data_IF_049439667627
#
_entry.id   IF_049439667627
#
_cell.length_a   1.000
_cell.length_b   1.000
_cell.length_c   1.000
_cell.angle_alpha   90.00
_cell.angle_beta   90.00
_cell.angle_gamma   90.00
#
_symmetry.space_group_name_H-M   'P 1'
#
loop_
_entity.id
_entity.type
_entity.pdbx_description
1 polymer ?
#
# COMPACT_ATOMS: atom_id res chain seq x y z
N UNK A 1 4.65 13.04 10.35
CA UNK A 1 4.53 14.19 11.72
C UNK A 1 3.38 14.05 12.62
N UNK A 2 2.17 13.43 12.17
CA UNK A 2 1.06 13.63 13.14
C UNK A 2 1.30 12.71 14.53
N UNK A 3 1.72 10.88 13.64
CA UNK A 3 1.78 10.32 14.84
C UNK A 3 3.66 10.23 15.69
N UNK A 4 4.30 10.66 15.25
CA UNK A 4 5.32 11.60 15.73
C UNK A 4 4.82 12.66 17.03
N UNK A 5 4.46 13.72 16.58
CA UNK A 5 3.81 14.58 17.40
C UNK A 5 2.65 13.94 18.64
N UNK A 6 2.40 12.85 18.09
CA UNK A 6 1.69 12.41 19.75
C UNK A 6 2.44 11.30 20.15
N UNK A 7 4.09 10.62 20.12
CA UNK A 7 4.91 10.63 20.99
C UNK A 7 4.96 9.21 20.31
N UNK A 8 4.59 8.83 19.19
CA UNK A 8 4.82 7.93 18.50
C UNK A 8 6.50 7.50 17.80
N UNK A 9 7.13 6.45 17.94
CA UNK A 9 8.09 6.27 17.51
C UNK A 9 8.05 5.86 16.18
N UNK A 10 8.11 6.54 14.96
CA UNK A 10 7.50 6.31 13.53
C UNK A 10 9.10 6.11 12.84
N UNK A 11 8.89 4.68 12.01
CA UNK A 11 10.07 4.20 10.92
C UNK A 11 9.30 4.29 9.79
N UNK A 12 9.70 4.91 9.07
CA UNK A 12 9.57 5.01 7.44
C UNK A 12 10.82 4.59 6.66
N UNK A 13 11.04 3.31 5.72
CA UNK A 13 11.90 2.52 5.25
C UNK A 13 11.88 3.27 4.03
N UNK A 14 12.56 3.69 2.92
CA UNK A 14 12.86 3.19 1.33
C UNK A 14 13.02 1.89 0.85
N UNK A 15 12.00 1.29 0.39
CA UNK A 15 11.66 -0.20 -0.02
C UNK A 15 13.29 -0.73 -1.25
N UNK A 16 13.57 -1.73 -0.87
CA UNK A 16 14.38 -2.07 -2.20
C UNK A 16 14.28 -1.43 -3.16
N UNK A 17 15.44 -0.97 -4.17
CA UNK A 17 14.95 -0.44 -5.23
C UNK A 17 14.39 1.43 -5.24
N UNK A 18 14.04 2.06 -4.37
CA UNK A 18 12.80 2.97 -4.25
C UNK A 18 13.93 4.17 -3.57
N UNK A 19 13.55 5.16 -3.48
CA UNK A 19 14.50 6.30 -3.21
C UNK A 19 15.86 6.32 -2.63
N UNK A 20 16.88 6.40 -1.12
CA UNK A 20 17.48 5.96 -0.75
C UNK A 20 18.66 4.54 -0.36
N UNK A 21 17.00 3.65 -0.95
CA UNK A 21 17.45 2.22 -0.62
C UNK A 21 18.84 1.62 -1.90
N UNK A 22 19.11 0.89 -1.71
CA UNK A 22 20.13 0.67 -2.80
C UNK A 22 19.23 0.15 -3.81
N UNK A 23 19.53 -0.14 -5.62
CA UNK A 23 18.76 -0.94 -6.39
C UNK A 23 19.12 -1.47 -7.30
N UNK A 24 19.02 -3.01 -6.28
CA UNK A 24 19.77 -4.30 -6.84
C UNK A 24 18.80 -4.74 -8.31
N UNK A 25 19.55 -5.39 -9.13
CA UNK A 25 18.82 -6.14 -10.23
C UNK A 25 18.07 -7.13 -9.66
N UNK A 26 17.75 -7.88 -9.23
CA UNK A 26 16.73 -8.78 -8.48
C UNK A 26 16.33 -8.87 -7.04
N UNK A 27 15.39 -9.55 -6.83
CA UNK A 27 14.82 -9.47 -5.56
C UNK A 27 13.45 -8.04 -5.75
N UNK A 28 13.17 -8.12 -6.57
CA UNK A 28 12.08 -7.20 -6.62
C UNK A 28 10.75 -7.20 -6.27
N UNK A 29 10.65 -8.83 -5.64
CA UNK A 29 9.26 -9.43 -4.68
C UNK A 29 8.35 -9.47 -3.77
N UNK A 30 7.42 -9.54 -3.58
CA UNK A 30 6.97 -9.13 -2.25
C UNK A 30 7.45 -10.11 -1.35
N UNK A 31 8.26 -11.36 -1.86
CA UNK A 31 8.62 -12.27 -0.67
C UNK A 31 10.06 -11.88 0.06
N UNK A 32 11.21 -11.52 -1.35
CA UNK A 32 12.36 -10.18 -0.53
C UNK A 32 11.83 -9.17 -0.40
N UNK A 33 10.86 -8.26 -0.35
CA UNK A 33 10.18 -6.82 0.59
C UNK A 33 9.45 -7.27 2.22
N UNK A 34 8.99 -8.38 1.64
CA UNK A 34 9.01 -9.46 3.28
C UNK A 34 10.13 -9.27 4.34
N UNK A 35 10.77 -9.69 3.34
CA UNK A 35 12.38 -10.56 4.08
C UNK A 35 12.88 -9.29 4.81
N UNK A 36 13.43 -8.33 3.83
CA UNK A 36 13.75 -7.13 4.14
C UNK A 36 12.95 -6.04 5.04
N UNK A 37 12.15 -6.50 5.37
CA UNK A 37 11.28 -5.42 6.42
C UNK A 37 11.22 -6.53 8.12
N UNK A 38 11.53 -7.17 7.83
CA UNK A 38 11.90 -8.22 8.69
C UNK A 38 13.02 -8.10 9.00
N UNK A 39 14.29 -8.41 8.62
CA UNK A 39 16.05 -7.63 9.07
C UNK A 39 15.38 -6.51 9.59
N UNK A 40 14.71 -5.20 9.30
CA UNK A 40 14.48 -4.09 9.56
C UNK A 40 14.25 -4.17 11.06
N UNK A 41 13.09 -4.67 11.48
CA UNK A 41 12.39 -4.98 12.81
C UNK A 41 13.44 -5.56 13.65
N UNK A 42 14.29 -6.89 13.11
CA UNK A 42 15.07 -7.49 13.66
C UNK A 42 16.26 -6.52 14.41
N UNK A 43 17.07 -6.11 13.64
CA UNK A 43 18.10 -5.23 13.13
C UNK A 43 17.75 -4.03 14.22
N UNK A 44 16.54 -3.50 14.33
CA UNK A 44 16.68 -2.56 15.64
C UNK A 44 15.79 -3.12 16.61
N UNK A 45 15.67 -4.19 16.83
CA UNK A 45 14.70 -4.88 18.12
C UNK A 45 13.68 -4.60 18.27
N UNK A 46 12.91 -4.10 17.18
CA UNK A 46 11.13 -3.09 17.62
C UNK A 46 10.67 -4.66 17.72
N UNK A 47 10.12 -4.57 18.37
CA UNK A 47 8.79 -5.09 19.66
C UNK A 47 7.43 -4.19 19.70
N UNK A 48 6.92 -5.53 19.69
CA UNK A 48 5.18 -4.54 19.50
C UNK A 48 4.67 -3.58 18.60
N UNK A 49 5.44 -3.76 17.39
CA UNK A 49 5.46 -2.90 16.11
C UNK A 49 4.17 -2.73 15.65
N UNK A 50 3.49 -1.71 15.20
CA UNK A 50 2.44 -1.07 14.56
C UNK A 50 2.76 -1.14 12.92
N UNK A 51 2.19 -2.45 11.76
CA UNK A 51 2.67 -2.05 10.89
C UNK A 51 1.60 -1.55 9.38
N UNK A 52 1.60 -0.59 9.29
CA UNK A 52 0.93 0.68 8.37
C UNK A 52 1.41 0.62 6.97
N UNK A 53 0.82 -0.20 6.01
CA UNK A 53 0.94 -0.66 4.77
C UNK A 53 -0.04 0.21 3.50
N UNK A 54 0.42 1.26 3.06
CA UNK A 54 -0.40 1.92 1.98
C UNK A 54 -0.35 0.83 0.67
N UNK A 55 -1.29 0.86 0.02
CA UNK A 55 -1.08 0.41 -1.35
C UNK A 55 -0.22 -0.78 -1.70
N UNK A 56 0.65 -0.97 -2.26
CA UNK A 56 1.58 -1.81 -2.41
C UNK A 56 2.16 -2.36 -1.02
N UNK A 57 2.55 -1.51 -0.55
CA UNK A 57 2.87 -1.82 0.87
C UNK A 57 2.42 -2.41 1.89
N UNK A 58 1.00 -2.43 2.02
CA UNK A 58 0.10 -3.49 2.00
C UNK A 58 0.15 -4.93 2.10
N UNK A 59 0.41 -5.14 0.31
CA UNK A 59 1.18 -6.35 0.16
C UNK A 59 2.69 -6.90 0.81
N UNK A 60 3.05 -5.83 0.86
CA UNK A 60 4.30 -6.29 2.01
C UNK A 60 4.04 -6.63 3.28
N UNK A 61 3.07 -5.96 3.79
CA UNK A 61 2.63 -6.16 5.09
C UNK A 61 2.16 -7.32 5.38
N UNK A 62 1.35 -7.89 4.16
CA UNK A 62 0.94 -9.00 4.00
C UNK A 62 1.50 -10.16 4.42
N UNK A 63 2.14 -9.86 3.21
CA UNK A 63 3.24 -11.31 3.07
C UNK A 63 4.68 -11.16 4.27
N UNK A 64 4.69 -10.05 5.07
CA UNK A 64 5.22 -10.48 6.40
C UNK A 64 4.90 -10.99 7.41
N UNK A 65 3.59 -10.60 7.59
CA UNK A 65 2.56 -11.77 8.21
C UNK A 65 2.78 -13.47 7.73
N UNK A 66 2.41 -13.33 6.83
CA UNK A 66 2.28 -14.74 6.21
C UNK A 66 3.92 -15.44 6.47
N UNK A 67 4.27 -14.85 6.18
CA UNK A 67 6.19 -15.61 6.36
C UNK A 67 6.81 -15.85 7.52
N UNK A 68 6.68 -14.66 8.41
CA UNK A 68 7.09 -13.96 9.60
C UNK A 68 6.55 -14.10 10.97
N UNK A 69 5.28 -14.39 10.61
CA UNK A 69 4.28 -14.49 11.52
C UNK A 69 3.90 -13.39 12.67
N UNK A 70 3.46 -12.63 13.59
CA UNK A 70 3.05 -11.93 14.48
C UNK A 70 3.63 -11.11 15.68
N UNK A 71 4.62 -12.41 16.11
CA UNK A 71 5.42 -12.34 17.13
C UNK A 71 5.85 -10.95 17.59
N UNK A 72 6.41 -10.20 16.90
CA UNK A 72 6.96 -8.85 16.76
C UNK A 72 5.84 -7.50 16.81
N UNK A 73 4.91 -7.91 16.10
CA UNK A 73 3.76 -6.96 15.46
C UNK A 73 2.50 -7.06 16.37
N UNK A 74 2.21 -5.85 17.19
CA UNK A 74 1.13 -5.91 18.01
C UNK A 74 -0.62 -5.60 17.16
N UNK A 75 -0.24 -4.78 15.97
CA UNK A 75 -1.44 -3.96 15.42
C UNK A 75 -0.84 -3.96 13.71
N UNK A 76 -1.61 -3.77 12.80
CA UNK A 76 -1.88 -3.68 11.47
C UNK A 76 -2.75 -2.60 11.08
N UNK A 77 -2.46 -1.81 10.24
CA UNK A 77 -2.97 -1.17 9.12
C UNK A 77 -2.67 -1.02 7.78
N UNK A 78 -3.93 -1.32 6.96
CA UNK A 78 -3.54 -1.60 5.45
C UNK A 78 -4.45 -0.45 4.65
N UNK A 79 -4.14 0.60 4.27
CA UNK A 79 -4.43 1.36 3.61
C UNK A 79 -4.60 1.92 2.24
N UNK A 80 -5.69 2.02 1.72
CA UNK A 80 -5.94 1.24 0.29
C UNK A 80 -5.29 0.59 -0.75
N UNK A 81 -5.03 -0.87 0.24
CA UNK A 81 -3.74 -2.20 -0.13
C UNK A 81 -4.31 -2.43 -1.13
N UNK A 82 -3.23 -3.30 -1.84
CA UNK A 82 -3.59 -4.05 -2.89
C UNK A 82 -4.45 -5.71 -2.38
N UNK A 83 -3.65 -6.27 -1.15
CA UNK A 83 -4.47 -7.82 -1.09
C UNK A 83 -5.85 -8.08 -1.39
N UNK A 84 -6.60 -8.67 -1.02
CA UNK A 84 -5.76 -10.22 -1.56
C UNK A 84 -4.59 -10.47 -2.85
N UNK A 85 -5.48 -9.45 -4.05
CA UNK A 85 -5.13 -10.13 -5.02
C UNK A 85 -5.57 -9.07 -6.20
N UNK A 86 -4.97 -8.44 -6.89
CA UNK A 86 -5.05 -7.25 -7.92
C UNK A 86 -5.29 -7.92 -9.05
N UNK A 87 -4.81 -9.33 -9.48
CA UNK A 87 -5.09 -9.94 -10.79
C UNK A 87 -6.34 -10.55 -10.95
N UNK A 88 -6.87 -10.37 -12.10
CA UNK A 88 -8.25 -11.39 -12.31
C UNK A 88 -7.65 -12.82 -12.48
N UNK A 89 -8.32 -13.42 -12.11
CA UNK A 89 -8.37 -14.75 -12.13
C UNK A 89 -9.91 -15.53 -11.34
N UNK A 90 -9.95 -16.79 -11.79
CA UNK A 90 -11.18 -17.80 -11.48
C UNK A 90 -11.31 -17.58 -9.83
N UNK A 91 -10.01 -17.75 -9.04
CA UNK A 91 -10.41 -17.01 -7.20
C UNK A 91 -10.49 -15.43 -7.07
N UNK A 92 -10.22 -14.50 -8.40
CA UNK A 92 -10.74 -13.37 -7.94
C UNK A 92 -11.16 -12.87 -9.22
N UNK A 93 -12.53 -13.29 -9.51
CA UNK A 93 -13.50 -12.45 -10.61
C UNK A 93 -13.73 -10.95 -10.90
N UNK A 94 -13.54 -10.25 -9.38
CA UNK A 94 -12.99 -8.71 -9.30
C UNK A 94 -12.15 -8.36 -9.33
N UNK A 95 -11.00 -9.27 -9.97
CA UNK A 95 -9.94 -8.22 -10.05
C UNK A 95 -9.77 -7.69 -11.41
N UNK A 96 -8.50 -7.02 -11.85
CA UNK A 96 -8.00 -6.34 -12.96
C UNK A 96 -7.63 -7.15 -13.99
N UNK A 97 -7.99 -7.22 -15.48
CA UNK A 97 -7.21 -7.95 -16.38
C UNK A 97 -5.84 -7.30 -16.34
N UNK A 98 -4.86 -8.37 -16.64
CA UNK A 98 -3.37 -8.67 -17.14
C UNK A 98 -3.15 -7.35 -17.95
N UNK A 99 -4.15 -7.35 -18.87
CA UNK A 99 -3.63 -6.00 -19.96
C UNK A 99 -3.85 -4.37 -19.08
N UNK A 100 -4.45 -4.22 -18.01
CA UNK A 100 -3.98 -3.26 -17.26
C UNK A 100 -2.71 -3.17 -16.91
N UNK A 101 -2.13 -4.30 -15.75
CA UNK A 101 -1.15 -4.14 -15.65
C UNK A 101 -0.04 -3.92 -16.56
N UNK A 102 -0.35 -4.82 -17.65
CA UNK A 102 0.94 -4.21 -19.07
C UNK A 102 0.96 -2.73 -19.97
N UNK A 103 -0.06 -2.23 -20.00
CA UNK A 103 -0.21 -0.49 -19.89
C UNK A 103 0.36 -0.39 -19.27
N UNK A 104 0.33 -0.51 -17.64
CA UNK A 104 1.13 0.20 -16.76
C UNK A 104 2.46 0.06 -16.95
N UNK A 105 3.00 -1.00 -17.21
CA UNK A 105 4.41 -1.17 -17.66
C UNK A 105 5.03 -1.08 -18.69
N UNK A 106 4.20 -0.36 -19.64
CA UNK A 106 4.36 -0.25 -21.37
C UNK A 106 4.76 1.77 -20.85
N UNK A 107 3.85 1.83 -20.04
CA UNK A 107 3.74 3.35 -19.73
C UNK A 107 5.19 3.71 -18.94
N UNK A 108 5.01 3.17 -17.93
CA UNK A 108 6.63 3.21 -16.98
C UNK A 108 8.05 3.44 -17.92
N UNK A 109 7.76 2.10 -19.27
CA UNK A 109 8.84 2.06 -19.68
C UNK A 109 9.29 2.82 -20.55
N UNK A 110 7.76 3.35 -20.97
CA UNK A 110 8.15 4.39 -22.52
C UNK A 110 8.15 5.79 -22.19
N UNK A 111 7.68 5.98 -21.41
CA UNK A 111 7.93 7.42 -20.22
C UNK A 111 7.38 7.66 -19.19
N UNK A 112 8.24 7.43 -18.78
CA UNK A 112 7.73 7.39 -17.12
C UNK A 112 7.92 8.72 -16.34
N UNK A 113 8.54 9.69 -16.74
CA UNK A 113 8.21 10.97 -16.09
C UNK A 113 6.46 11.30 -16.47
N UNK A 114 5.78 11.17 -17.79
CA UNK A 114 4.86 11.90 -18.00
C UNK A 114 3.59 10.84 -17.19
N UNK A 115 4.15 9.34 -17.43
CA UNK A 115 2.91 8.53 -17.00
C UNK A 115 3.01 8.88 -15.66
N UNK A 116 4.03 9.31 -14.49
CA UNK A 116 3.65 9.37 -13.46
C UNK A 116 3.03 10.66 -13.01
N UNK A 117 3.45 11.87 -14.06
CA UNK A 117 2.24 12.79 -13.62
C UNK A 117 0.89 12.79 -14.31
N UNK A 118 0.69 11.90 -15.17
CA UNK A 118 -0.63 11.84 -15.52
C UNK A 118 -1.36 10.54 -14.44
N UNK A 119 -0.66 10.02 -13.70
CA UNK A 119 -1.43 9.19 -12.82
C UNK A 119 -1.86 9.99 -11.90
N UNK A 120 -0.88 10.83 -11.33
CA UNK A 120 -0.89 12.14 -10.25
C UNK A 120 -1.87 13.03 -11.00
N UNK A 121 -2.18 13.24 -11.75
CA UNK A 121 -3.46 14.68 -12.02
C UNK A 121 -4.43 13.85 -12.62
N UNK A 122 -4.63 12.82 -12.87
CA UNK A 122 -5.40 11.81 -12.83
C UNK A 122 -6.10 10.80 -11.64
N UNK A 123 -5.83 9.45 -11.75
CA UNK A 123 -6.74 8.63 -11.16
C UNK A 123 -6.53 8.73 -9.86
N UNK A 124 -5.15 8.41 -9.63
CA UNK A 124 -4.13 8.54 -8.21
C UNK A 124 -4.85 9.41 -6.65
N UNK A 125 -5.11 10.92 -7.32
CA UNK A 125 -5.43 11.64 -6.05
C UNK A 125 -7.24 11.55 -6.39
N UNK A 126 -7.82 11.38 -7.75
CA UNK A 126 -8.90 11.84 -7.90
C UNK A 126 -9.09 13.20 -8.57
N UNK A 127 -7.70 13.55 -9.18
CA UNK A 127 -8.01 15.02 -9.79
C UNK A 127 -8.98 15.15 -11.54
N UNK A 128 -9.01 13.66 -11.57
CA UNK A 128 -10.18 13.91 -12.90
C UNK A 128 -11.64 13.63 -12.26
N UNK A 129 -12.17 13.84 -11.24
CA UNK A 129 -13.03 14.03 -10.14
C UNK A 129 -13.73 15.40 -10.63
N UNK A 130 -14.53 15.84 -10.62
CA UNK A 130 -15.11 17.26 -10.58
C UNK A 130 -15.41 17.86 -9.19
N UNK A 131 -14.76 19.03 -8.79
CA UNK A 131 -14.63 19.41 -7.48
C UNK A 131 -13.00 19.13 -6.69
N UNK A 132 -12.50 18.37 -7.80
CA UNK A 132 -11.03 18.19 -6.77
C UNK A 132 -9.93 19.09 -6.27
N UNK A 133 -9.65 19.07 -5.26
CA UNK A 133 -8.83 20.02 -4.37
C UNK A 133 -7.57 19.91 -4.30
N UNK A 134 -7.09 18.91 -5.63
CA UNK A 134 -5.57 18.54 -5.82
C UNK A 134 -4.50 19.68 -6.19
N UNK A 135 -3.81 19.96 -5.61
CA UNK A 135 -2.76 20.80 -6.38
C UNK A 135 -1.49 20.57 -6.93
N UNK A 136 -1.16 21.14 -7.65
CA UNK A 136 -0.19 21.00 -8.77
C UNK A 136 1.49 20.55 -7.36
N UNK A 137 1.58 20.98 -6.62
CA UNK A 137 2.51 21.00 -5.92
C UNK A 137 2.40 19.52 -5.19
N UNK A 138 1.36 18.97 -5.31
CA UNK A 138 1.09 16.98 -4.82
C UNK A 138 0.81 16.70 -5.70
N UNK A 139 0.90 16.68 -7.08
CA UNK A 139 1.12 16.44 -8.08
C UNK A 139 2.59 16.02 -8.51
N UNK A 140 3.38 17.20 -8.43
CA UNK A 140 4.73 17.42 -8.57
C UNK A 140 5.34 16.37 -7.00
N UNK A 141 5.20 16.53 -6.22
CA UNK A 141 5.69 15.88 -4.99
C UNK A 141 5.57 14.61 -5.42
N UNK A 142 4.21 13.65 -5.72
CA UNK A 142 4.18 12.33 -6.29
C UNK A 142 5.06 11.96 -7.13
N UNK A 143 5.37 12.94 -8.14
CA UNK A 143 6.31 12.84 -9.40
C UNK A 143 7.49 12.62 -8.84
N UNK A 144 8.19 13.58 -7.92
CA UNK A 144 9.44 13.74 -7.71
C UNK A 144 9.57 12.26 -6.74
N UNK A 145 8.86 11.71 -5.86
CA UNK A 145 9.05 10.30 -5.45
C UNK A 145 9.23 9.21 -6.42
N UNK A 146 8.30 9.12 -7.45
CA UNK A 146 8.39 8.12 -8.13
C UNK A 146 9.61 8.06 -8.69
N UNK A 147 10.19 9.56 -9.72
CA UNK A 147 11.34 9.02 -10.31
C UNK A 147 12.64 8.85 -9.23
N UNK A 148 12.87 8.91 -8.33
CA UNK A 148 13.70 8.54 -6.86
C UNK A 148 13.99 6.96 -7.34
N UNK A 149 12.83 6.17 -7.59
CA UNK A 149 13.07 5.03 -7.77
C UNK A 149 14.03 3.93 -9.12
N UNK A 150 14.62 3.01 -9.04
CA UNK A 150 15.51 2.21 -9.88
C UNK A 150 14.44 2.03 -10.88
N UNK A 151 14.42 2.16 -12.37
CA UNK A 151 13.18 1.94 -13.78
C UNK A 151 13.20 0.22 -13.24
N UNK A 152 14.06 -0.46 -13.29
CA UNK A 152 14.17 -2.00 -13.52
C UNK A 152 13.44 -2.19 -12.17
N UNK A 153 13.45 -1.96 -11.12
CA UNK A 153 12.97 -2.22 -9.73
C UNK A 153 11.65 -1.80 -9.69
N UNK A 154 11.19 -0.57 -10.30
CA UNK A 154 9.56 -0.25 -10.70
C UNK A 154 9.05 -1.04 -11.63
N UNK A 155 9.93 -1.26 -12.60
CA UNK A 155 9.08 -2.17 -13.65
C UNK A 155 8.80 -3.60 -12.90
N UNK A 156 9.45 -4.56 -12.47
CA UNK A 156 9.42 -5.44 -11.28
C UNK A 156 8.21 -5.39 -10.60
N UNK A 157 8.31 -4.41 -9.54
CA UNK A 157 7.15 -4.51 -8.54
C UNK A 157 5.46 -4.02 -9.08
N UNK A 158 6.09 -3.60 -10.32
CA UNK A 158 4.37 -3.91 -11.02
C UNK A 158 4.09 -5.52 -10.94
N UNK A 159 4.68 -6.25 -11.40
CA UNK A 159 4.09 -7.64 -11.27
C UNK A 159 4.18 -8.07 -9.42
N UNK A 160 5.12 -7.19 -8.82
CA UNK A 160 5.19 -8.09 -7.44
C UNK A 160 3.70 -7.72 -6.61
N UNK A 161 3.26 -6.42 -7.29
CA UNK A 161 1.67 -6.05 -6.49
C UNK A 161 0.73 -6.59 -7.27
N UNK A 162 0.69 -6.86 -8.52
CA UNK A 162 -0.24 -7.01 -9.18
C UNK A 162 -0.49 -8.35 -9.31
N UNK A 163 0.62 -9.66 -9.39
CA UNK A 163 0.16 -11.04 -9.62
C UNK A 163 0.31 -11.80 -8.38
N UNK A 164 1.02 -11.12 -6.90
CA UNK A 164 1.16 -11.71 -6.02
C UNK A 164 -0.60 -12.40 -5.43
N UNK A 165 -0.45 -13.43 -5.29
CA UNK A 165 -1.81 -14.11 -3.84
C UNK A 165 -1.81 -13.79 -2.22
N UNK A 166 -2.03 -12.84 -2.04
CA UNK A 166 -2.04 -12.86 -0.41
C UNK A 166 -2.81 -12.69 0.32
N UNK A 167 -3.77 -14.20 -0.23
CA UNK A 167 -4.88 -14.70 0.30
C UNK A 167 -4.86 -15.61 1.60
N UNK A 168 -3.79 -16.44 1.57
CA UNK A 168 -3.39 -17.27 2.60
C UNK A 168 -2.33 -16.72 3.87
N UNK A 169 -1.60 -15.28 3.22
CA UNK A 169 -1.03 -14.18 4.19
C UNK A 169 -2.50 -14.06 5.26
N UNK A 170 -3.14 -13.27 4.68
CA UNK A 170 -4.18 -12.31 5.05
C UNK A 170 -4.97 -13.34 6.04
N UNK A 171 -5.16 -14.84 5.95
CA UNK A 171 -5.96 -15.32 6.94
C UNK A 171 -5.08 -15.86 8.44
N UNK A 172 -3.95 -15.63 8.27
CA UNK A 172 -2.91 -15.87 9.41
C UNK A 172 -2.91 -14.08 10.28
N UNK A 173 -3.35 -13.35 9.92
CA UNK A 173 -3.96 -12.28 10.60
C UNK A 173 -4.49 -12.49 12.07
N UNK A 174 -3.50 -12.59 13.44
CA UNK A 174 -4.24 -12.84 14.30
C UNK A 174 -4.34 -11.33 15.30
N UNK A 175 -4.08 -10.64 14.49
CA UNK A 175 -4.08 -9.42 15.50
C UNK A 175 -4.72 -8.16 15.15
N UNK A 176 -5.40 -7.21 15.84
CA UNK A 176 -6.08 -5.89 15.52
C UNK A 176 -5.43 -5.66 14.41
N UNK A 177 -6.51 -5.66 13.60
CA UNK A 177 -5.82 -5.12 12.05
C UNK A 177 -7.63 -4.04 11.27
N UNK A 178 -6.95 -2.89 11.25
CA UNK A 178 -7.54 -2.26 10.65
C UNK A 178 -7.66 -1.68 8.98
N UNK A 179 -8.45 -1.76 8.54
CA UNK A 179 -8.74 -1.88 6.57
C UNK A 179 -9.36 -1.00 6.67
N UNK A 180 -8.50 0.56 5.89
CA UNK A 180 -9.27 1.64 5.26
C UNK A 180 -8.52 1.54 3.85
N UNK A 181 -10.41 1.81 2.86
CA UNK A 181 -9.98 2.34 1.49
C UNK A 181 -11.27 3.13 1.20
N UNK A 182 -10.98 3.79 0.10
CA UNK A 182 -12.04 4.96 -0.55
C UNK A 182 -12.81 4.04 -1.42
N UNK A 183 -14.20 4.09 -1.31
CA UNK A 183 -15.12 3.66 -2.78
C UNK A 183 -14.89 4.19 -3.91
N UNK A 184 -14.06 5.45 -4.10
CA UNK A 184 -14.02 5.95 -5.43
C UNK A 184 -12.16 5.68 -5.93
N UNK A 185 -11.28 4.55 -4.73
CA UNK A 185 -10.39 3.97 -5.47
C UNK A 185 -10.30 3.73 -7.35
N UNK A 186 -10.02 4.55 -8.39
CA UNK A 186 -9.74 4.31 -9.68
C UNK A 186 -8.21 3.26 -9.73
N UNK A 187 -7.46 3.13 -8.79
CA UNK A 187 -6.21 2.48 -9.11
C UNK A 187 -6.29 1.09 -8.32
N UNK A 188 -6.87 0.99 -7.02
CA UNK A 188 -6.92 -0.75 -6.68
C UNK A 188 -7.97 -0.37 -6.58
N UNK A 189 -9.21 -1.23 -7.01
CA UNK A 189 -10.64 -1.06 -6.79
C UNK A 189 -11.23 -1.74 -5.15
N UNK A 190 -11.84 -1.24 -4.32
CA UNK A 190 -12.58 -2.03 -3.33
C UNK A 190 -12.89 -2.94 -3.40
N UNK A 191 -13.35 -3.65 -4.33
CA UNK A 191 -14.16 -4.59 -4.21
C UNK A 191 -13.28 -5.94 -4.63
N UNK A 192 -12.17 -5.48 -5.37
CA UNK A 192 -11.00 -6.46 -5.43
C UNK A 192 -10.17 -6.54 -4.32
N UNK A 193 -10.06 -5.52 -3.49
CA UNK A 193 -8.89 -5.30 -2.38
C UNK A 193 -10.15 -5.49 -0.65
N UNK A 194 -10.02 -4.15 -0.27
CA UNK A 194 -10.70 -4.48 1.12
C UNK A 194 -11.74 -5.11 1.45
N UNK A 195 -12.78 -4.89 0.44
CA UNK A 195 -14.07 -5.70 0.89
C UNK A 195 -13.56 -7.14 0.91
N UNK A 196 -12.73 -7.88 0.83
CA UNK A 196 -12.38 -9.33 0.30
C UNK A 196 -11.49 -9.29 1.14
N UNK A 197 -10.36 -8.77 1.49
CA UNK A 197 -9.67 -9.10 2.81
C UNK A 197 -10.30 -8.84 3.98
N UNK A 198 -11.27 -7.34 4.03
CA UNK A 198 -12.06 -7.67 5.55
C UNK A 198 -12.31 -9.50 5.76
N UNK A 199 -12.80 -9.39 5.05
CA UNK A 199 -13.75 -11.05 5.22
C UNK A 199 -12.59 -12.05 5.45
N UNK A 200 -11.41 -11.91 4.97
CA UNK A 200 -10.54 -13.16 5.28
C UNK A 200 -9.48 -13.04 6.45
N UNK A 201 -9.20 -11.62 6.81
CA UNK A 201 -8.81 -11.08 7.62
C UNK A 201 -10.32 -11.54 9.24
N UNK A 202 -9.38 -12.35 10.04
CA UNK A 202 -10.10 -12.42 11.77
C UNK A 202 -10.51 -11.19 12.14
N UNK A 203 -11.60 -10.79 12.63
CA UNK A 203 -12.51 -9.79 13.25
C UNK A 203 -11.39 -8.22 12.72
N UNK A 204 -11.64 -7.89 11.71
CA UNK A 204 -10.61 -6.86 11.08
C UNK A 204 -11.82 -5.84 11.18
N UNK A 205 -11.32 -4.45 11.34
CA UNK A 205 -12.24 -3.35 11.24
C UNK A 205 -12.15 -2.43 9.82
N UNK A 206 -12.91 -2.76 9.01
CA UNK A 206 -13.55 -2.02 7.73
C UNK A 206 -14.00 -0.50 8.55
N UNK A 207 -13.01 0.74 7.63
CA UNK A 207 -13.61 1.99 7.79
C UNK A 207 -13.43 2.23 5.57
N UNK A 208 -14.38 2.59 5.59
CA UNK A 208 -14.76 2.97 3.84
C UNK A 208 -15.05 4.39 3.85
N UNK A 209 -13.92 5.28 3.21
CA UNK A 209 -14.53 6.47 2.88
C UNK A 209 -14.95 6.91 1.71
N UNK A 210 -15.87 7.65 1.60
CA UNK A 210 -16.91 7.45 0.88
C UNK A 210 -15.95 8.65 -0.43
N UNK A 211 -16.32 8.65 -1.68
CA UNK A 211 -15.51 9.69 -2.23
C UNK A 211 -14.48 9.75 -2.69
N UNK A 212 -13.62 8.88 -1.29
CA UNK A 212 -11.84 9.00 -1.25
C UNK A 212 -11.22 7.90 -2.71
N UNK A 213 -10.40 8.68 -2.97
CA UNK A 213 -9.64 8.30 -4.42
C UNK A 213 -8.48 7.42 -3.44
N UNK A 214 -7.45 6.92 -4.49
CA UNK A 214 -6.53 5.83 -4.35
C UNK A 214 -5.70 7.10 -2.86
N UNK A 215 -5.22 7.90 -3.44
CA UNK A 215 -4.15 8.56 -2.63
C UNK A 215 -4.73 9.60 -1.18
N UNK A 216 -5.82 8.75 -0.33
CA UNK A 216 -6.60 9.52 0.41
C UNK A 216 -5.48 9.73 1.66
N UNK A 217 -4.27 9.51 1.41
CA UNK A 217 -3.28 9.52 2.79
C UNK A 217 -3.08 11.18 2.49
N UNK A 218 -3.39 11.41 1.25
CA UNK A 218 -3.23 13.10 1.13
C UNK A 218 -4.68 13.77 1.22
N UNK A 219 -5.47 13.56 0.18
CA UNK A 219 -6.48 14.03 0.28
C UNK A 219 -7.35 14.07 1.44
N UNK A 220 -7.12 13.12 2.35
CA UNK A 220 -8.36 12.68 3.53
C UNK A 220 -7.06 12.42 4.66
N UNK A 221 -6.34 13.42 4.76
CA UNK A 221 -5.18 13.14 6.19
C UNK A 221 -5.44 13.31 7.07
N UNK A 222 -6.82 14.15 7.24
CA UNK A 222 -7.01 14.12 8.61
C UNK A 222 -7.70 13.05 9.28
N UNK A 223 -8.63 12.89 8.60
CA UNK A 223 -9.63 11.86 8.84
C UNK A 223 -9.05 10.73 9.52
N UNK A 224 -8.32 10.13 7.98
CA UNK A 224 -6.90 9.12 8.07
C UNK A 224 -6.37 9.44 9.54
N UNK A 225 -5.85 10.35 9.90
CA UNK A 225 -5.10 10.49 10.58
C UNK A 225 -5.64 10.25 12.28
N UNK A 226 -7.00 10.64 12.16
CA UNK A 226 -7.79 10.65 13.48
C UNK A 226 -8.10 8.85 13.67
N UNK A 227 -8.31 8.43 13.13
CA UNK A 227 -8.92 6.88 12.56
C UNK A 227 -7.44 5.73 13.13
N UNK A 228 -6.07 6.39 12.31
CA UNK A 228 -5.18 5.76 12.92
C UNK A 228 -5.11 5.42 14.01
N UNK A 229 -4.70 7.17 14.62
CA UNK A 229 -4.82 7.26 16.33
C UNK A 229 -5.84 6.70 17.24
N UNK A 230 -6.91 6.60 17.14
CA UNK A 230 -7.80 6.13 17.35
C UNK A 230 -7.69 4.14 17.48
N UNK A 231 -7.29 3.95 16.56
CA UNK A 231 -6.93 2.39 16.26
C UNK A 231 -5.68 2.07 17.37
N UNK A 232 -4.71 2.80 16.87
CA UNK A 232 -3.21 2.75 17.83
C UNK A 232 -3.67 2.61 19.13
N UNK A 233 -4.68 3.86 20.20
CA UNK A 233 -4.20 4.31 21.24
C UNK A 233 -5.22 3.12 22.05
N UNK A 234 -6.34 2.08 20.95
CA UNK A 234 -7.15 1.21 21.52
C UNK A 234 -6.80 0.23 21.99
N UNK A 235 -6.68 0.00 23.26
CA UNK A 235 -6.12 -1.32 23.50
C UNK A 235 -7.11 -2.59 23.91
N UNK A 236 -7.86 -2.78 22.50
CA UNK A 236 -8.07 -3.86 22.74
C UNK A 236 -9.07 -4.87 23.69
#
# INVERSE_FOLDING_TARGET
MFLASNGYRCIAHDRRGHGRSSQPWSGNEMDTYADDLSELIEMLDLKDTILIGFSAGGGEVARYIGRHGTKRVAKVALISAVPPMMLKTASNPDGLPIAVFDEIRLGSNTDRSQFYKDLASGPFFGANRDGSKVSQGMIDSFWSQGMQAGRKNTFDCIKAFSETDFTEDLKKFDIPTLIIHGNDDQVVPIGASALRSSKLVKNAILKIYSGAPHGLTYTHKDKLNDDLLAFIKNRG
#
